data_IF_407452699198
#
_entry.id   IF_407452699198
#
_cell.length_a   1.000
_cell.length_b   1.000
_cell.length_c   1.000
_cell.angle_alpha   90.00
_cell.angle_beta   90.00
_cell.angle_gamma   90.00
#
_symmetry.space_group_name_H-M   'P 1'
#
loop_
_entity.id
_entity.type
_entity.pdbx_description
1 polymer ?
#
# COMPACT_ATOMS: atom_id res chain seq x y z
N UNK A 1 66.86 15.26 44.59
CA UNK A 1 65.49 16.19 44.16
C UNK A 1 65.82 16.44 42.71
N UNK A 2 64.10 16.39 42.08
CA UNK A 2 63.24 17.47 40.67
C UNK A 2 62.42 16.25 40.38
N UNK A 3 61.25 16.31 41.14
CA UNK A 3 59.71 15.80 40.67
C UNK A 3 59.01 17.04 39.91
N UNK A 4 59.83 17.64 38.75
CA UNK A 4 59.17 18.39 38.28
C UNK A 4 59.00 18.35 36.62
N UNK A 5 59.19 17.55 35.95
CA UNK A 5 59.47 17.39 34.87
C UNK A 5 58.27 16.97 34.15
N UNK A 6 57.33 16.03 34.40
CA UNK A 6 56.40 15.19 34.12
C UNK A 6 54.58 15.71 33.96
N UNK A 7 54.49 17.09 34.32
CA UNK A 7 53.12 17.55 34.05
C UNK A 7 53.21 18.47 32.41
N UNK A 8 54.65 19.01 32.71
CA UNK A 8 54.60 19.67 31.07
C UNK A 8 54.56 18.76 29.98
N UNK A 9 54.84 17.66 29.67
CA UNK A 9 55.51 16.78 28.61
C UNK A 9 53.42 15.90 28.28
N UNK A 10 52.60 16.03 29.36
CA UNK A 10 51.35 15.41 28.99
C UNK A 10 50.39 16.72 28.54
N UNK A 11 50.71 17.69 28.61
CA UNK A 11 49.87 18.79 28.56
C UNK A 11 50.00 19.29 26.83
N UNK A 12 51.51 19.45 26.53
CA UNK A 12 52.10 19.38 25.30
C UNK A 12 51.45 17.94 24.44
N UNK A 13 51.31 16.59 24.88
CA UNK A 13 50.88 15.85 24.17
C UNK A 13 48.90 15.81 23.28
N UNK A 14 48.49 16.27 24.39
CA UNK A 14 47.05 16.95 24.47
C UNK A 14 46.88 17.74 23.14
N UNK A 15 47.59 18.49 23.72
CA UNK A 15 47.26 19.88 22.09
C UNK A 15 48.21 19.86 20.91
N UNK A 16 49.05 19.07 20.62
CA UNK A 16 49.58 18.29 19.29
C UNK A 16 47.96 17.12 18.65
N UNK A 17 47.62 16.45 19.69
CA UNK A 17 46.53 15.35 19.52
C UNK A 17 45.42 15.95 18.73
N UNK A 18 45.04 17.27 19.30
CA UNK A 18 43.77 17.64 19.20
C UNK A 18 43.63 18.79 18.27
N UNK A 19 45.07 19.22 17.17
CA UNK A 19 45.45 19.55 16.36
C UNK A 19 45.35 19.30 15.17
N UNK A 20 45.48 17.90 15.05
CA UNK A 20 45.88 16.39 14.39
C UNK A 20 44.26 16.29 13.96
N UNK A 21 43.41 16.10 14.97
CA UNK A 21 41.98 15.67 14.51
C UNK A 21 41.36 16.94 14.23
N UNK A 22 41.72 18.19 13.82
CA UNK A 22 41.53 19.78 13.64
C UNK A 22 41.27 19.84 11.94
N UNK A 23 42.29 19.56 11.82
CA UNK A 23 42.80 19.00 10.34
C UNK A 23 42.68 18.45 8.93
N UNK A 24 41.68 17.31 9.59
CA UNK A 24 41.10 16.00 8.64
C UNK A 24 39.52 16.12 8.22
N UNK A 25 38.68 17.76 8.58
CA UNK A 25 37.60 17.36 7.75
C UNK A 25 37.41 18.61 6.97
N UNK A 26 37.91 18.58 5.82
CA UNK A 26 37.56 19.18 4.83
C UNK A 26 37.19 18.13 3.31
N UNK A 27 35.98 16.89 3.88
CA UNK A 27 35.81 16.41 3.08
C UNK A 27 35.02 17.38 2.16
N UNK A 28 35.07 17.44 1.04
CA UNK A 28 34.21 17.97 -0.22
C UNK A 28 33.24 16.51 -0.29
N UNK A 29 31.88 17.81 0.62
CA UNK A 29 30.81 17.02 0.05
C UNK A 29 30.50 16.95 -1.12
N UNK A 30 30.05 15.37 -1.39
CA UNK A 30 29.86 15.29 -3.02
C UNK A 30 28.45 15.78 -3.06
N UNK A 31 29.15 16.74 -4.76
CA UNK A 31 28.15 17.44 -5.54
C UNK A 31 26.64 17.09 -5.00
N UNK A 32 25.63 17.73 -4.74
CA UNK A 32 24.39 17.20 -5.05
C UNK A 32 24.06 17.33 -6.18
N UNK A 33 23.72 16.26 -6.59
CA UNK A 33 23.38 15.87 -8.38
C UNK A 33 21.70 16.51 -8.12
N UNK A 34 21.64 17.39 -8.41
CA UNK A 34 20.31 18.04 -8.67
C UNK A 34 19.00 16.93 -9.14
N UNK A 35 18.73 16.00 -8.73
CA UNK A 35 18.09 15.25 -9.75
C UNK A 35 16.94 16.09 -10.41
N UNK A 36 16.81 15.56 -11.82
CA UNK A 36 16.27 16.43 -12.41
C UNK A 36 14.80 16.81 -11.79
N UNK A 37 13.90 17.46 -11.65
CA UNK A 37 12.86 18.04 -11.21
C UNK A 37 12.17 17.81 -12.20
N UNK A 38 11.05 16.40 -11.99
CA UNK A 38 10.24 16.07 -12.99
C UNK A 38 9.16 17.25 -13.69
N UNK A 39 9.45 17.15 -15.13
CA UNK A 39 8.55 18.56 -16.00
C UNK A 39 7.26 18.39 -15.45
N UNK A 40 6.33 19.09 -14.46
CA UNK A 40 5.17 18.88 -14.47
C UNK A 40 4.68 19.41 -14.85
N UNK A 41 4.01 18.70 -16.29
CA UNK A 41 2.87 19.10 -17.17
C UNK A 41 1.86 20.20 -16.83
N UNK A 42 1.85 21.40 -17.56
CA UNK A 42 0.81 22.46 -16.76
C UNK A 42 -0.93 21.65 -16.79
N UNK A 43 -1.54 20.96 -15.72
CA UNK A 43 -2.56 20.61 -15.96
C UNK A 43 -3.70 21.66 -16.85
N UNK A 44 -4.42 21.42 -17.81
CA UNK A 44 -4.99 22.12 -18.06
C UNK A 44 -6.08 22.72 -17.56
N UNK A 45 -6.44 24.38 -18.23
CA UNK A 45 -7.83 24.57 -17.11
C UNK A 45 -8.87 23.58 -17.00
N UNK A 46 -9.32 23.32 -16.19
CA UNK A 46 -10.76 22.62 -16.36
C UNK A 46 -11.70 23.49 -16.70
N UNK A 47 -12.46 22.47 -17.85
CA UNK A 47 -13.65 22.80 -18.98
C UNK A 47 -14.68 22.18 -19.13
N UNK A 48 -16.09 22.02 -19.32
CA UNK A 48 -16.64 21.20 -19.77
C UNK A 48 -16.04 20.03 -20.96
N UNK A 49 -16.10 18.65 -20.47
CA UNK A 49 -15.22 18.02 -22.13
C UNK A 49 -16.44 18.29 -23.19
N UNK A 50 -15.72 17.92 -23.86
CA UNK A 50 -15.38 17.81 -25.52
C UNK A 50 -16.51 16.25 -25.52
N UNK A 51 -17.40 16.15 -26.96
CA UNK A 51 -17.63 15.07 -27.11
C UNK A 51 -16.76 13.64 -27.39
N UNK A 52 -15.47 14.24 -27.98
CA UNK A 52 -14.09 13.77 -28.29
C UNK A 52 -14.00 12.96 -27.03
N UNK A 53 -13.30 13.95 -25.65
CA UNK A 53 -12.59 13.58 -24.43
C UNK A 53 -13.66 12.99 -23.90
N UNK A 54 -14.80 13.15 -23.71
CA UNK A 54 -15.81 12.21 -22.91
C UNK A 54 -15.90 10.52 -23.57
N UNK A 55 -16.44 10.73 -25.29
CA UNK A 55 -15.91 9.29 -25.96
C UNK A 55 -14.90 8.61 -25.50
N UNK A 56 -13.95 9.19 -25.20
CA UNK A 56 -12.69 8.78 -24.74
C UNK A 56 -12.23 8.18 -23.40
N UNK A 57 -12.97 8.78 -22.27
CA UNK A 57 -12.81 9.01 -21.33
C UNK A 57 -13.63 7.57 -20.77
N UNK A 58 -15.24 7.10 -21.65
CA UNK A 58 -16.00 6.06 -21.32
C UNK A 58 -15.38 5.20 -21.99
N UNK A 59 -14.93 5.00 -23.13
CA UNK A 59 -13.94 3.80 -23.84
C UNK A 59 -13.02 3.26 -22.35
N UNK A 60 -12.47 4.50 -21.78
CA UNK A 60 -11.19 4.00 -20.64
C UNK A 60 -11.61 2.93 -19.90
N UNK A 61 -12.63 4.20 -19.23
CA UNK A 61 -13.45 3.57 -18.11
C UNK A 61 -14.33 2.63 -18.04
N UNK A 62 -14.77 1.64 -19.27
CA UNK A 62 -15.74 0.60 -19.19
C UNK A 62 -15.00 -0.48 -19.28
N UNK A 63 -13.67 -0.24 -19.36
CA UNK A 63 -12.35 -1.57 -19.19
C UNK A 63 -12.40 -1.61 -17.71
N UNK A 64 -12.47 -0.55 -17.34
CA UNK A 64 -11.77 -0.31 -15.51
C UNK A 64 -12.28 -1.74 -14.85
N UNK A 65 -11.69 -1.70 -14.33
CA UNK A 65 -12.76 -2.43 -12.58
C UNK A 65 -13.82 -1.89 -12.08
N UNK A 66 -13.26 -0.43 -11.40
CA UNK A 66 -14.70 0.31 -11.12
C UNK A 66 -15.91 0.47 -12.31
N UNK A 67 -16.29 0.30 -13.46
CA UNK A 67 -17.09 0.45 -13.90
C UNK A 67 -18.13 -0.89 -14.14
N UNK A 68 -17.98 -1.97 -13.60
CA UNK A 68 -18.93 -3.08 -13.37
C UNK A 68 -18.32 -4.08 -12.04
N UNK A 69 -18.65 -3.50 -10.92
CA UNK A 69 -18.39 -4.20 -9.60
C UNK A 69 -19.85 -4.12 -8.85
N UNK A 70 -20.42 -5.65 -9.63
CA UNK A 70 -21.63 -5.66 -8.35
C UNK A 70 -20.97 -6.81 -7.34
N UNK A 71 -21.24 -6.31 -6.29
CA UNK A 71 -21.31 -7.06 -4.63
C UNK A 71 -22.51 -7.55 -4.13
N UNK A 72 -21.72 -8.85 -4.53
CA UNK A 72 -23.04 -10.00 -4.15
C UNK A 72 -22.96 -10.17 -2.59
N UNK A 73 -22.66 -9.15 -1.38
CA UNK A 73 -22.46 -9.17 0.06
C UNK A 73 -23.96 -9.92 0.57
N UNK A 74 -23.50 -10.92 0.81
CA UNK A 74 -24.68 -12.07 1.75
C UNK A 74 -25.68 -10.72 2.78
N UNK A 75 -26.63 -10.12 2.76
CA UNK A 75 -27.42 -9.37 3.06
C UNK A 75 -27.14 -7.38 3.25
N UNK A 76 -26.01 -7.29 3.16
CA UNK A 76 -25.60 -5.71 3.05
C UNK A 76 -24.48 -5.07 2.10
N UNK A 77 -25.14 -5.82 0.46
CA UNK A 77 -24.12 -4.76 0.01
C UNK A 77 -24.34 -3.05 -0.13
N UNK A 78 -25.72 -3.06 0.54
CA UNK A 78 -25.82 -0.96 0.54
C UNK A 78 -24.41 -0.46 1.34
N UNK A 79 -23.70 -1.52 2.46
CA UNK A 79 -22.77 -1.26 3.05
C UNK A 79 -21.54 -0.80 2.48
N UNK A 80 -21.64 -1.77 1.57
CA UNK A 80 -20.63 -1.67 0.17
C UNK A 80 -20.82 -0.38 -0.83
N UNK A 81 -22.14 -0.44 -0.95
CA UNK A 81 -22.14 0.94 -2.16
C UNK A 81 -22.08 2.47 -1.94
N UNK A 82 -21.81 2.91 -0.45
CA UNK A 82 -20.65 3.71 -0.09
C UNK A 82 -19.34 3.89 -0.93
N UNK A 83 -18.61 2.68 -1.07
CA UNK A 83 -17.60 3.17 -1.78
C UNK A 83 -17.43 2.40 -3.55
N UNK A 84 -18.85 1.34 -3.93
CA UNK A 84 -18.83 0.91 -5.29
C UNK A 84 -19.48 1.24 -5.85
N UNK A 85 -20.49 1.43 -5.24
CA UNK A 85 -22.05 2.04 -5.80
C UNK A 85 -22.65 3.63 -5.26
N UNK A 86 -21.83 4.49 -5.16
CA UNK A 86 -22.10 5.27 -4.12
C UNK A 86 -23.96 6.52 -4.36
N UNK A 87 -24.51 6.30 -5.65
CA UNK A 87 -25.82 6.45 -5.82
C UNK A 87 -26.60 5.80 -5.15
N UNK A 88 -26.31 4.67 -5.03
CA UNK A 88 -27.01 3.63 -4.60
C UNK A 88 -27.00 3.87 -2.83
N UNK A 89 -26.09 4.00 -2.18
CA UNK A 89 -25.62 4.53 -1.09
C UNK A 89 -27.34 5.08 -0.50
N UNK A 90 -27.76 4.76 0.80
CA UNK A 90 -28.47 5.22 1.66
C UNK A 90 -28.06 5.16 3.13
N UNK A 91 -27.66 6.64 3.88
CA UNK A 91 -26.96 6.76 5.04
C UNK A 91 -27.78 6.69 6.12
N UNK A 92 -29.33 6.53 5.53
CA UNK A 92 -30.32 5.91 6.49
C UNK A 92 -30.60 4.49 6.56
N UNK A 93 -29.88 3.18 6.16
CA UNK A 93 -29.79 1.89 6.01
C UNK A 93 -29.66 1.71 7.43
N UNK A 94 -30.37 0.59 8.28
CA UNK A 94 -30.05 0.28 9.24
C UNK A 94 -28.89 -0.80 9.15
N UNK A 95 -29.03 -1.48 8.21
CA UNK A 95 -27.37 -2.02 8.09
C UNK A 95 -25.76 -1.35 8.30
N UNK A 96 -26.00 0.00 8.45
CA UNK A 96 -24.51 0.83 9.01
C UNK A 96 -24.22 0.36 10.34
N UNK A 97 -25.33 0.35 10.88
CA UNK A 97 -25.13 0.42 12.78
C UNK A 97 -24.42 -0.72 12.98
N UNK A 98 -24.87 -1.65 12.46
CA UNK A 98 -23.91 -2.95 12.03
C UNK A 98 -22.77 -3.44 11.33
N UNK A 99 -22.58 -2.69 10.24
CA UNK A 99 -21.41 -2.76 9.69
C UNK A 99 -19.95 -2.16 10.55
N UNK A 100 -20.90 -1.13 11.41
CA UNK A 100 -19.59 -0.69 12.00
C UNK A 100 -18.78 0.35 11.46
N UNK A 101 -18.00 -0.14 10.27
CA UNK A 101 -17.26 0.50 9.54
C UNK A 101 -17.17 -0.02 7.64
N UNK A 102 -16.11 0.25 7.54
CA UNK A 102 -16.22 -0.37 5.98
C UNK A 102 -15.66 -1.64 5.72
N UNK A 103 -15.28 -2.27 6.22
CA UNK A 103 -14.45 -4.00 6.51
C UNK A 103 -15.76 -4.51 6.43
N UNK A 104 -17.29 -4.53 7.16
CA UNK A 104 -18.15 -5.14 6.85
C UNK A 104 -18.50 -5.35 5.00
N UNK A 105 -18.06 -4.32 4.52
CA UNK A 105 -17.69 -4.44 3.00
C UNK A 105 -16.40 -4.87 2.46
N UNK A 106 -15.51 -4.65 2.79
CA UNK A 106 -14.06 -4.89 2.29
C UNK A 106 -13.30 -6.05 3.15
N UNK A 107 -13.47 -7.20 2.47
CA UNK A 107 -12.34 -8.34 3.24
C UNK A 107 -11.15 -8.29 3.74
N UNK A 108 -11.16 -8.52 5.04
CA UNK A 108 -10.13 -9.20 5.71
C UNK A 108 -9.57 -10.47 4.64
N UNK A 109 -8.61 -10.69 3.81
CA UNK A 109 -7.88 -12.09 3.09
C UNK A 109 -8.54 -13.13 3.63
N UNK A 110 -9.20 -14.01 3.30
CA UNK A 110 -9.33 -15.33 4.04
C UNK A 110 -10.93 -15.53 4.86
N UNK A 111 -11.42 -14.13 5.57
CA UNK A 111 -12.29 -14.33 6.54
C UNK A 111 -13.62 -13.60 5.82
N UNK A 112 -14.68 -14.94 6.48
CA UNK A 112 -16.30 -14.40 6.00
C UNK A 112 -16.55 -12.79 6.44
N UNK A 113 -17.41 -12.88 5.07
CA UNK A 113 -18.02 -11.09 5.84
C UNK A 113 -19.30 -11.44 6.82
N UNK A 114 -19.11 -10.43 7.77
CA UNK A 114 -20.71 -10.71 8.59
C UNK A 114 -21.77 -10.82 7.75
N UNK A 115 -22.57 -11.38 8.20
CA UNK A 115 -24.12 -11.44 7.76
C UNK A 115 -24.53 -10.25 8.67
N UNK A 116 -25.04 -9.20 7.84
CA UNK A 116 -25.62 -7.87 8.37
C UNK A 116 -27.37 -8.97 8.55
N UNK A 117 -27.94 -8.73 9.44
CA UNK A 117 -29.48 -9.22 9.49
C UNK A 117 -30.23 -7.95 9.24
N UNK A 118 -29.78 -6.51 9.48
CA UNK A 118 -30.61 -5.40 8.77
C UNK A 118 -30.34 -4.93 7.34
N UNK A 119 -31.18 -4.22 6.93
CA UNK A 119 -30.88 -3.97 5.73
C UNK A 119 -31.78 -4.27 4.43
N UNK A 120 -31.96 -3.56 3.80
CA UNK A 120 -32.87 -3.87 2.57
C UNK A 120 -31.28 -4.32 1.38
N UNK A 121 -30.65 -5.00 0.95
CA UNK A 121 -29.87 -5.32 -0.19
C UNK A 121 -30.22 -4.48 -1.38
N UNK A 122 -29.12 -4.07 -2.29
CA UNK A 122 -29.53 -2.86 -3.24
C UNK A 122 -29.51 -4.52 -5.09
N UNK A 123 -30.72 -4.78 -5.63
CA UNK A 123 -30.40 -5.51 -6.46
C UNK A 123 -29.54 -5.22 -7.35
N UNK A 124 -28.91 -6.32 -8.14
CA UNK A 124 -28.08 -6.37 -9.38
C UNK A 124 -28.40 -5.63 -10.72
N UNK A 125 -29.51 -5.27 -10.83
CA UNK A 125 -30.34 -4.21 -11.73
C UNK A 125 -30.67 -2.93 -11.46
N UNK A 126 -30.20 -3.20 -9.99
CA UNK A 126 -30.65 -1.74 -9.51
C UNK A 126 -29.45 -1.05 -9.33
N UNK A 127 -27.88 -1.69 -9.17
CA UNK A 127 -26.77 -1.36 -9.08
C UNK A 127 -26.19 -0.51 -9.86
N UNK A 128 -25.90 0.82 -9.29
CA UNK A 128 -24.98 2.23 -10.56
C UNK A 128 -23.46 1.67 -10.18
N UNK A 129 -22.46 1.20 -9.94
CA UNK A 129 -20.86 1.20 -9.83
C UNK A 129 -21.17 2.58 -9.48
N UNK A 130 -19.62 2.73 -10.06
CA UNK A 130 -18.63 4.24 -10.25
C UNK A 130 -18.80 4.73 -11.23
N UNK A 131 -19.86 5.81 -11.50
CA UNK A 131 -19.99 6.64 -12.44
C UNK A 131 -19.14 7.55 -12.57
N UNK A 132 -18.97 8.44 -14.07
CA UNK A 132 -17.99 9.45 -13.93
C UNK A 132 -18.48 10.23 -13.13
N UNK A 133 -20.04 10.30 -12.79
CA UNK A 133 -20.33 11.46 -12.15
C UNK A 133 -19.91 11.39 -10.32
N UNK A 134 -19.21 10.24 -10.26
CA UNK A 134 -19.19 10.02 -9.15
C UNK A 134 -17.56 11.30 -8.62
N UNK A 135 -16.60 11.09 -10.24
CA UNK A 135 -15.62 12.05 -9.63
C UNK A 135 -15.76 13.09 -10.17
N UNK A 136 -16.29 13.62 -11.20
CA UNK A 136 -16.83 14.83 -12.29
C UNK A 136 -17.92 15.27 -11.68
N UNK A 137 -18.49 16.35 -11.94
CA UNK A 137 -19.65 17.34 -11.83
C UNK A 137 -20.50 17.57 -13.05
N UNK A 138 -21.32 16.80 -13.18
CA UNK A 138 -22.35 16.25 -14.68
C UNK A 138 -22.64 18.03 -15.27
N UNK A 139 -22.31 18.27 -16.10
CA UNK A 139 -22.60 19.61 -17.37
C UNK A 139 -23.62 19.38 -18.44
N UNK A 140 -24.74 19.47 -17.92
CA UNK A 140 -25.47 18.74 -19.24
C UNK A 140 -25.61 17.48 -19.73
N UNK A 141 -25.71 16.94 -20.98
CA UNK A 141 -25.02 15.86 -21.65
C UNK A 141 -23.34 15.26 -21.57
N UNK A 142 -22.71 16.19 -20.83
CA UNK A 142 -21.28 16.01 -20.32
C UNK A 142 -20.65 16.58 -19.10
N UNK A 143 -19.71 16.54 -18.84
CA UNK A 143 -18.58 16.33 -17.41
C UNK A 143 -17.84 17.72 -17.48
N UNK A 144 -17.99 17.76 -16.10
CA UNK A 144 -16.67 18.95 -16.02
C UNK A 144 -15.36 18.60 -15.68
N UNK A 145 -14.08 18.64 -16.48
CA UNK A 145 -12.84 17.99 -16.45
C UNK A 145 -12.30 18.41 -15.28
N UNK A 146 -12.71 18.75 -14.12
CA UNK A 146 -11.94 19.09 -13.17
C UNK A 146 -12.86 18.09 -11.75
N UNK A 147 -12.10 18.36 -10.69
CA UNK A 147 -11.99 16.74 -9.76
C UNK A 147 -13.00 17.40 -9.09
N UNK A 148 -14.29 16.59 -8.54
CA UNK A 148 -15.52 17.02 -7.49
C UNK A 148 -15.32 15.51 -7.15
N UNK A 149 -15.14 15.12 -6.03
CA UNK A 149 -16.60 14.17 -5.17
C UNK A 149 -17.77 14.72 -4.99
N UNK A 150 -18.89 13.30 -5.45
CA UNK A 150 -20.18 13.25 -5.27
C UNK A 150 -20.30 12.63 -3.64
N UNK A 151 -20.64 13.47 -2.71
CA UNK A 151 -20.43 13.29 -1.44
C UNK A 151 -22.60 12.82 -0.69
N UNK A 152 -22.70 11.59 -1.55
CA UNK A 152 -23.85 10.94 -0.94
C UNK A 152 -24.80 11.26 0.08
N UNK A 153 -23.66 11.71 1.14
CA UNK A 153 -24.14 12.04 2.57
C UNK A 153 -25.14 13.29 2.13
N UNK A 154 -24.41 14.38 2.03
CA UNK A 154 -24.82 15.24 1.71
C UNK A 154 -25.56 15.68 0.42
N UNK A 155 -25.65 14.65 -0.81
CA UNK A 155 -26.31 15.06 -1.63
C UNK A 155 -25.91 16.43 -2.65
N UNK A 156 -24.16 16.56 -2.29
CA UNK A 156 -24.09 17.01 -3.67
C UNK A 156 -22.42 17.33 -3.88
N UNK A 157 -21.84 17.85 -4.90
CA UNK A 157 -20.38 18.12 -4.87
C UNK A 157 -19.81 18.78 -4.25
N UNK A 158 -18.33 17.68 -3.80
CA UNK A 158 -17.37 18.89 -2.69
C UNK A 158 -16.70 19.07 -3.79
N UNK A 159 -15.53 20.29 -3.43
CA UNK A 159 -14.44 20.14 -4.20
C UNK A 159 -13.51 19.56 -3.12
N UNK A 160 -12.47 18.33 -4.32
CA UNK A 160 -11.05 18.05 -3.82
C UNK A 160 -9.71 18.61 -4.30
N UNK A 161 -8.70 18.93 -3.51
CA UNK A 161 -7.39 19.56 -4.01
C UNK A 161 -6.59 18.81 -4.86
N UNK A 162 -6.77 17.33 -4.89
CA UNK A 162 -6.28 16.73 -5.43
C UNK A 162 -6.53 15.23 -6.15
N UNK A 163 -5.82 14.58 -7.19
CA UNK A 163 -6.65 13.03 -6.89
C UNK A 163 -6.12 12.10 -5.95
N UNK A 164 -5.20 12.26 -5.29
CA UNK A 164 -5.06 11.56 -4.17
C UNK A 164 -6.06 11.54 -3.54
N UNK A 165 -6.71 12.77 -2.66
CA UNK A 165 -7.69 13.32 -2.23
C UNK A 165 -9.13 12.49 -2.90
N UNK A 166 -9.19 12.81 -4.14
CA UNK A 166 -10.47 11.96 -4.47
C UNK A 166 -10.27 10.81 -4.38
N UNK A 167 -9.08 9.89 -4.57
CA UNK A 167 -9.56 8.88 -4.60
C UNK A 167 -9.25 8.32 -3.19
N UNK A 168 -8.78 9.08 -1.99
CA UNK A 168 -8.51 8.75 -0.52
C UNK A 168 -10.06 8.61 0.00
N UNK A 169 -11.08 9.03 -0.42
CA UNK A 169 -12.89 9.20 -0.25
C UNK A 169 -13.17 7.82 -0.26
N UNK A 170 -12.46 6.93 -1.02
CA UNK A 170 -12.89 5.23 -0.96
C UNK A 170 -11.96 4.82 -0.82
N UNK A 171 -10.69 5.07 -0.22
CA UNK A 171 -9.56 4.14 -0.39
C UNK A 171 -8.18 4.12 0.84
N UNK A 172 -8.96 5.46 1.66
CA UNK A 172 -8.23 5.92 3.11
C UNK A 172 -8.22 5.42 3.91
N UNK A 173 -7.20 4.88 4.56
CA UNK A 173 -7.36 4.28 6.49
C UNK A 173 -8.34 3.94 7.62
N UNK A 174 -9.02 3.75 7.05
CA UNK A 174 -10.37 3.11 7.80
C UNK A 174 -10.72 1.41 7.41
N UNK A 175 -10.14 1.21 6.24
CA UNK A 175 -10.51 0.11 5.59
C UNK A 175 -9.31 -1.48 5.32
N UNK A 176 -8.46 -1.46 6.14
CA UNK A 176 -7.79 -2.29 6.47
C UNK A 176 -6.31 -2.64 5.10
N UNK A 177 -6.80 -1.30 4.69
CA UNK A 177 -5.42 -1.09 3.80
C UNK A 177 -4.62 0.62 3.66
N UNK A 178 -3.68 0.66 3.94
CA UNK A 178 -2.91 1.60 4.38
C UNK A 178 -2.54 2.24 2.49
N UNK A 179 -2.87 2.03 1.71
CA UNK A 179 -2.09 2.03 0.17
C UNK A 179 -1.75 3.59 -0.19
N UNK A 180 -2.74 5.02 0.56
CA UNK A 180 -2.12 6.11 0.73
C UNK A 180 -1.17 6.66 1.46
N UNK A 181 -1.08 5.56 2.45
CA UNK A 181 0.29 6.11 3.50
C UNK A 181 1.46 5.45 3.22
N UNK A 182 0.94 3.99 2.55
CA UNK A 182 2.42 3.47 1.98
C UNK A 182 3.18 4.23 0.60
N UNK A 183 2.08 4.86 -0.04
CA UNK A 183 2.47 5.48 -1.16
C UNK A 183 3.18 6.84 -1.15
N UNK A 184 2.68 7.36 -0.23
CA UNK A 184 3.64 8.04 0.58
C UNK A 184 4.79 8.27 1.16
N UNK A 185 4.66 6.97 2.21
CA UNK A 185 6.37 6.45 2.57
C UNK A 185 6.92 5.77 1.20
N UNK A 186 6.92 5.35 0.05
CA UNK A 186 7.47 5.25 -0.65
C UNK A 186 8.87 5.79 -0.73
N UNK A 187 9.77 5.21 -1.15
CA UNK A 187 11.34 5.71 -0.83
C UNK A 187 11.48 6.08 -2.43
N UNK A 188 11.52 5.39 -3.91
CA UNK A 188 10.80 5.63 -4.87
C UNK A 188 10.09 6.36 -5.71
N UNK A 189 9.43 6.09 -5.23
CA UNK A 189 7.63 7.02 -5.93
C UNK A 189 7.16 7.95 -4.46
N UNK A 190 7.53 8.44 -3.74
CA UNK A 190 6.90 9.51 -2.94
C UNK A 190 6.86 11.10 -3.43
N UNK A 191 5.50 11.38 -3.22
CA UNK A 191 4.85 12.73 -3.48
C UNK A 191 4.37 12.32 -5.03
N UNK A 192 4.51 11.16 -5.72
CA UNK A 192 3.44 10.87 -6.91
C UNK A 192 2.01 10.79 -6.37
N UNK A 193 1.00 11.18 -7.37
CA UNK A 193 -0.08 11.14 -7.23
C UNK A 193 -0.55 9.93 -7.83
N UNK A 194 -1.91 9.12 -7.26
CA UNK A 194 -2.17 7.92 -7.97
C UNK A 194 -2.34 7.91 -9.41
N UNK A 195 -2.62 8.70 -9.62
CA UNK A 195 -2.56 8.95 -11.03
C UNK A 195 -1.16 8.83 -12.34
N UNK A 196 -0.25 9.41 -11.44
CA UNK A 196 1.17 8.86 -12.11
C UNK A 196 1.83 7.43 -12.45
N UNK A 197 1.17 6.96 -11.51
CA UNK A 197 1.15 4.67 -11.84
C UNK A 197 0.20 4.05 -12.36
N UNK A 198 -1.50 4.94 -12.44
CA UNK A 198 -2.58 4.24 -12.81
C UNK A 198 -3.11 5.11 -14.03
N UNK A 199 -3.89 4.85 -14.83
CA UNK A 199 -4.67 5.44 -15.99
C UNK A 199 -5.83 5.57 -15.06
N UNK A 200 -5.81 7.11 -15.59
CA UNK A 200 -7.24 8.03 -14.65
C UNK A 200 -8.32 6.70 -14.25
N UNK A 201 -8.55 6.20 -16.12
CA UNK A 201 -10.36 6.07 -16.40
C UNK A 201 -10.01 4.53 -16.42
N UNK A 202 -8.78 3.60 -15.34
CA UNK A 202 -8.10 2.72 -15.72
C UNK A 202 -7.49 2.28 -16.99
N UNK A 203 -6.86 3.18 -17.82
CA UNK A 203 -5.92 2.64 -18.61
C UNK A 203 -4.83 1.75 -17.37
N UNK A 204 -4.57 0.71 -18.36
CA UNK A 204 -3.03 0.13 -17.64
C UNK A 204 -2.17 0.82 -17.26
N UNK A 205 -1.46 0.93 -16.87
CA UNK A 205 0.53 1.66 -16.74
C UNK A 205 1.14 0.62 -16.24
N UNK A 206 2.39 0.31 -16.72
CA UNK A 206 3.31 -0.44 -16.68
C UNK A 206 4.42 0.35 -15.72
N UNK A 207 5.57 -0.54 -15.42
CA UNK A 207 7.12 0.62 -14.92
C UNK A 207 7.51 0.43 -16.13
N UNK A 208 7.54 0.15 -17.36
CA UNK A 208 8.27 0.14 -18.43
C UNK A 208 7.86 1.52 -18.90
N UNK A 209 6.41 1.72 -19.25
CA UNK A 209 6.42 2.97 -19.34
C UNK A 209 6.81 3.74 -18.96
N UNK A 210 7.77 4.37 -17.99
CA UNK A 210 8.44 5.34 -17.22
C UNK A 210 10.00 4.58 -17.18
N UNK A 211 10.81 3.11 -17.24
CA UNK A 211 11.34 2.90 -17.18
C UNK A 211 11.80 2.01 -17.81
N UNK A 212 13.08 2.11 -18.31
CA UNK A 212 13.40 0.77 -19.48
C UNK A 212 14.19 0.22 -18.18
N UNK A 213 14.17 -1.18 -18.49
CA UNK A 213 14.89 -1.90 -17.99
C UNK A 213 16.12 -2.77 -18.64
N UNK A 214 16.31 -2.26 -19.31
CA UNK A 214 17.41 -2.69 -19.95
C UNK A 214 18.61 -0.98 -19.94
N UNK A 215 18.51 -0.32 -19.46
CA UNK A 215 19.09 0.87 -19.42
C UNK A 215 19.62 1.03 -17.63
N UNK A 216 20.41 1.86 -16.76
CA UNK A 216 21.12 2.27 -15.85
C UNK A 216 21.75 0.79 -14.83
N UNK A 217 22.01 1.26 -13.51
CA UNK A 217 22.85 0.10 -13.28
C UNK A 217 21.71 -1.16 -12.56
N UNK A 218 20.76 -1.97 -12.99
CA UNK A 218 19.90 -2.71 -12.69
C UNK A 218 19.56 -3.71 -14.13
N UNK A 219 19.95 -2.87 -15.17
CA UNK A 219 19.77 -3.69 -16.31
C UNK A 219 20.52 -5.44 -16.43
N UNK A 220 21.45 -5.43 -16.28
CA UNK A 220 22.22 -6.94 -15.97
C UNK A 220 21.48 -7.81 -15.17
N UNK A 221 20.70 -7.37 -13.72
CA UNK A 221 20.23 -8.35 -12.76
C UNK A 221 18.65 -8.49 -13.38
N UNK A 222 17.76 -7.50 -14.56
CA UNK A 222 17.02 -7.93 -15.41
C UNK A 222 17.12 -8.74 -15.94
N UNK A 223 18.15 -8.96 -17.12
CA UNK A 223 18.86 -9.43 -17.89
C UNK A 223 18.68 -11.17 -17.18
N UNK A 224 19.38 -11.25 -15.93
CA UNK A 224 19.05 -12.61 -15.14
C UNK A 224 18.29 -13.31 -14.32
N UNK A 225 16.80 -11.97 -14.36
CA UNK A 225 16.21 -12.56 -13.83
C UNK A 225 14.51 -12.32 -14.55
N UNK A 226 14.41 -12.98 -15.77
CA UNK A 226 13.48 -12.74 -16.62
C UNK A 226 11.65 -13.18 -16.38
N UNK A 227 11.69 -13.79 -15.16
CA UNK A 227 10.92 -14.60 -15.05
C UNK A 227 10.49 -13.56 -13.65
N UNK A 228 11.16 -12.60 -12.95
CA UNK A 228 10.46 -11.61 -11.94
C UNK A 228 9.79 -10.73 -12.29
N UNK A 229 8.85 -10.44 -11.99
CA UNK A 229 8.00 -9.41 -11.82
C UNK A 229 8.50 -8.25 -10.92
N UNK A 230 8.85 -6.79 -11.78
CA UNK A 230 9.04 -5.67 -11.34
C UNK A 230 9.06 -5.54 -9.39
N UNK A 231 7.66 -5.70 -9.10
CA UNK A 231 7.19 -5.96 -7.89
C UNK A 231 7.89 -7.03 -6.90
N UNK A 232 8.33 -7.75 -7.43
CA UNK A 232 9.18 -9.43 -7.06
C UNK A 232 10.11 -8.77 -6.00
N UNK A 233 10.87 -7.50 -6.91
CA UNK A 233 12.77 -7.15 -5.99
C UNK A 233 12.00 -5.85 -5.64
N UNK A 234 11.62 -4.71 -6.42
CA UNK A 234 10.86 -3.92 -5.80
C UNK A 234 10.04 -3.14 -5.21
N UNK A 235 9.12 -4.16 -4.48
CA UNK A 235 8.42 -4.09 -2.97
C UNK A 235 9.41 -3.80 -1.82
N UNK A 236 8.75 -3.15 -1.06
CA UNK A 236 9.36 -2.74 0.55
C UNK A 236 8.06 -3.16 1.42
N UNK A 237 6.75 -3.24 0.93
CA UNK A 237 5.69 -3.44 1.84
C UNK A 237 6.27 -5.00 2.43
N UNK A 238 7.06 -5.61 2.13
CA UNK A 238 7.40 -6.96 3.30
C UNK A 238 6.18 -8.11 2.70
N UNK A 239 5.57 -8.24 1.80
CA UNK A 239 5.27 -8.98 0.91
C UNK A 239 6.23 -10.35 0.73
N UNK A 240 5.47 -11.50 0.46
CA UNK A 240 6.29 -12.67 0.01
C UNK A 240 6.41 -12.73 -1.63
N UNK A 241 7.06 -13.72 -1.76
CA UNK A 241 7.58 -13.79 -3.21
C UNK A 241 7.23 -15.27 -3.77
N UNK A 242 6.01 -15.59 -4.53
CA UNK A 242 5.73 -16.85 -5.38
C UNK A 242 5.78 -16.79 -6.85
N UNK A 243 6.26 -17.91 -6.78
CA UNK A 243 5.64 -18.33 -8.67
C UNK A 243 4.23 -18.44 -8.86
N UNK A 244 3.73 -17.63 -9.69
CA UNK A 244 2.50 -17.62 -10.17
C UNK A 244 2.57 -18.79 -11.26
N UNK A 245 1.93 -20.06 -10.78
CA UNK A 245 1.59 -21.46 -12.00
C UNK A 245 0.08 -21.62 -12.13
N UNK A 246 -1.07 -20.32 -12.20
CA UNK A 246 -2.28 -20.58 -12.41
C UNK A 246 -1.99 -20.21 -13.94
N UNK A 247 -2.59 -21.02 -14.76
CA UNK A 247 -2.43 -20.84 -15.93
C UNK A 247 -3.25 -19.83 -16.85
N UNK A 248 -4.41 -19.46 -16.05
CA UNK A 248 -5.30 -18.11 -16.23
C UNK A 248 -5.09 -17.12 -15.92
N UNK A 249 -4.17 -16.95 -14.97
CA UNK A 249 -3.24 -15.79 -14.86
C UNK A 249 -2.77 -14.84 -15.45
N UNK A 250 -2.67 -14.20 -15.57
CA UNK A 250 -1.84 -13.24 -16.61
C UNK A 250 -0.35 -12.73 -16.12
N UNK A 251 0.27 -13.53 -14.72
CA UNK A 251 1.42 -13.23 -14.51
C UNK A 251 1.63 -14.84 -14.81
N UNK A 252 1.12 -15.80 -15.06
CA UNK A 252 1.98 -17.25 -14.87
C UNK A 252 3.24 -17.60 -15.61
N UNK A 253 4.11 -17.85 -14.51
CA UNK A 253 5.74 -18.40 -14.80
C UNK A 253 6.32 -17.17 -14.45
N UNK A 254 6.00 -16.32 -13.56
CA UNK A 254 6.09 -15.00 -13.25
C UNK A 254 6.50 -14.62 -11.30
N UNK A 255 7.42 -14.98 -10.64
CA UNK A 255 7.85 -14.63 -9.48
C UNK A 255 6.94 -13.17 -9.01
N UNK A 256 5.90 -13.35 -8.54
CA UNK A 256 5.04 -11.82 -8.05
C UNK A 256 4.90 -11.89 -6.49
N UNK A 257 4.86 -10.78 -5.98
CA UNK A 257 4.64 -10.78 -4.43
C UNK A 257 3.07 -11.05 -4.25
N UNK A 258 2.52 -11.64 -3.74
CA UNK A 258 1.59 -12.49 -2.62
C UNK A 258 1.52 -11.96 -1.06
N UNK A 259 0.20 -11.23 -0.90
CA UNK A 259 0.02 -11.44 0.40
C UNK A 259 -0.71 -12.70 0.85
N UNK A 260 0.56 -12.77 2.04
CA UNK A 260 0.54 -14.22 2.85
C UNK A 260 0.40 -13.95 4.84
N UNK A 261 -0.34 -12.78 4.86
CA UNK A 261 -0.82 -12.01 5.90
C UNK A 261 -1.93 -11.71 6.35
N UNK A 262 -2.75 -11.88 7.17
CA UNK A 262 -4.17 -11.80 7.42
C UNK A 262 -3.72 -10.56 8.22
N UNK A 263 -2.47 -10.04 8.37
CA UNK A 263 -2.59 -8.81 8.67
C UNK A 263 -1.79 -7.65 7.86
N UNK A 264 -1.20 -8.04 6.68
CA UNK A 264 -0.86 -7.14 5.59
C UNK A 264 -1.96 -6.00 5.35
N UNK A 265 -1.80 -5.14 5.34
CA UNK A 265 -2.43 -4.10 4.91
C UNK A 265 -2.08 -3.51 3.06
N UNK A 266 -0.69 -4.27 2.94
CA UNK A 266 0.03 -3.21 1.61
C UNK A 266 -0.42 -4.24 0.86
N UNK A 267 -0.41 -3.51 -0.17
CA UNK A 267 -0.87 -3.85 -1.65
C UNK A 267 1.04 -3.78 -2.43
N UNK A 268 0.90 -4.62 -3.40
CA UNK A 268 2.22 -4.34 -4.70
C UNK A 268 2.14 -3.36 -5.21
N UNK A 269 2.99 -2.82 -6.22
CA UNK A 269 3.13 -1.60 -5.84
C UNK A 269 3.69 -0.30 -5.27
N UNK A 270 2.72 -0.54 -4.00
CA UNK A 270 2.45 1.14 -2.92
C UNK A 270 3.64 1.48 -2.51
N UNK A 271 4.56 0.65 -2.08
CA UNK A 271 5.59 0.60 -1.32
C UNK A 271 6.89 0.21 -2.41
N UNK A 272 7.53 1.01 -3.16
CA UNK A 272 8.24 0.72 -3.96
C UNK A 272 9.64 1.10 -3.47
N UNK A 273 10.84 0.46 -3.64
CA UNK A 273 12.37 0.88 -3.45
C UNK A 273 13.06 0.96 -4.59
N UNK A 274 14.17 1.39 -5.19
CA UNK A 274 15.49 1.41 -5.35
C UNK A 274 16.05 -0.08 -4.71
N UNK A 275 16.38 0.10 -3.39
CA UNK A 275 16.89 -1.36 -2.61
C UNK A 275 16.34 -2.08 -3.09
N UNK A 276 17.36 -3.41 -3.51
CA UNK A 276 16.18 -4.61 -3.62
C UNK A 276 17.02 -5.60 -2.36
N UNK A 277 16.15 -6.31 -2.09
CA UNK A 277 16.43 -7.37 -1.27
C UNK A 277 17.09 -8.82 -1.97
N UNK A 278 18.17 -9.34 -2.16
CA UNK A 278 18.46 -10.65 -2.70
C UNK A 278 18.12 -11.82 -2.14
N UNK A 279 17.67 -11.51 -0.99
CA UNK A 279 17.91 -12.44 0.09
C UNK A 279 16.15 -12.70 0.61
N UNK A 280 15.46 -12.51 -0.62
CA UNK A 280 13.61 -12.08 -0.44
C UNK A 280 13.84 -13.70 -1.67
N UNK A 281 14.54 -14.36 -2.03
CA UNK A 281 14.80 -15.49 -3.43
C UNK A 281 15.76 -16.45 -3.35
N UNK A 282 17.11 -15.64 -2.73
CA UNK A 282 18.48 -16.31 -2.78
C UNK A 282 18.61 -16.33 -1.62
N UNK A 283 18.75 -17.05 -0.61
CA UNK A 283 19.23 -17.85 0.59
C UNK A 283 20.56 -18.54 0.42
N UNK A 284 21.37 -18.16 1.87
CA UNK A 284 22.51 -19.10 1.49
C UNK A 284 22.58 -20.82 1.86
N UNK A 285 22.92 -21.48 1.41
CA UNK A 285 23.00 -22.77 1.64
C UNK A 285 23.52 -22.98 3.23
N UNK A 286 22.67 -23.97 3.53
CA UNK A 286 22.10 -24.00 5.06
C UNK A 286 21.48 -23.38 6.01
N UNK A 287 21.00 -21.85 5.45
CA UNK A 287 20.08 -20.94 6.32
C UNK A 287 18.75 -21.27 6.55
N UNK A 288 17.76 -20.74 7.49
CA UNK A 288 16.76 -21.25 7.31
C UNK A 288 16.20 -20.60 6.54
N UNK A 289 15.64 -21.50 5.68
CA UNK A 289 14.93 -20.86 3.79
C UNK A 289 14.00 -20.15 4.59
N UNK A 290 13.38 -19.07 4.07
CA UNK A 290 12.55 -18.72 4.32
C UNK A 290 11.67 -19.00 3.28
N UNK A 291 10.83 -20.21 3.24
CA UNK A 291 9.98 -21.26 2.21
C UNK A 291 9.78 -19.81 1.39
N UNK A 292 10.32 -20.21 0.18
CA UNK A 292 9.77 -19.68 -1.21
C UNK A 292 8.41 -20.78 -1.14
N UNK A 293 7.28 -20.21 -0.78
CA UNK A 293 6.31 -20.87 -0.32
C UNK A 293 5.56 -21.12 -1.28
N UNK A 294 5.86 -21.49 -2.37
CA UNK A 294 5.73 -22.93 -3.30
C UNK A 294 4.91 -24.00 -2.94
N UNK A 295 5.72 -24.44 -2.20
CA UNK A 295 5.52 -25.94 -1.22
C UNK A 295 4.65 -25.69 0.22
N UNK A 296 3.94 -24.40 0.52
CA UNK A 296 3.02 -24.25 1.16
C UNK A 296 1.33 -24.22 0.59
N UNK A 297 0.85 -25.33 0.95
CA UNK A 297 -0.51 -25.14 0.67
C UNK A 297 -1.63 -24.72 1.63
N UNK A 298 -2.39 -23.54 1.86
CA UNK A 298 -3.55 -23.12 2.50
C UNK A 298 -3.35 -24.46 3.65
N UNK A 299 -3.60 -26.11 2.82
CA UNK A 299 -4.37 -27.22 3.81
C UNK A 299 -3.17 -27.53 4.77
N UNK A 300 -1.99 -27.06 4.21
CA UNK A 300 -0.71 -27.30 5.38
C UNK A 300 -0.26 -26.48 6.29
N UNK A 301 -0.85 -25.40 6.18
CA UNK A 301 -0.66 -24.56 7.95
C UNK A 301 -2.62 -24.37 8.30
N UNK A 302 -3.43 -24.86 7.53
CA UNK A 302 -4.97 -24.96 7.67
C UNK A 302 -5.97 -26.53 7.35
N UNK A 303 -5.27 -27.29 8.01
CA UNK A 303 -6.00 -28.70 7.45
C UNK A 303 -7.41 -28.74 7.97
N UNK A 304 -7.75 -28.02 8.69
CA UNK A 304 -9.46 -27.76 8.85
C UNK A 304 -10.00 -26.44 8.01
N UNK A 305 -9.69 -25.99 7.50
CA UNK A 305 -10.04 -25.03 6.31
C UNK A 305 -10.03 -23.28 7.39
N UNK A 306 -10.05 -23.37 8.81
CA UNK A 306 -9.64 -22.36 9.40
C UNK A 306 -8.26 -21.46 8.83
N UNK A 307 -9.03 -20.09 8.76
CA UNK A 307 -7.82 -19.16 8.94
C UNK A 307 -7.81 -18.86 9.67
N UNK A 308 -6.69 -18.94 10.57
CA UNK A 308 -5.32 -18.53 11.57
C UNK A 308 -5.28 -17.27 11.75
N UNK A 309 -5.68 -16.40 12.46
CA UNK A 309 -4.96 -14.99 12.36
C UNK A 309 -2.76 -14.99 12.31
N UNK A 310 -2.95 -16.61 12.58
CA UNK A 310 -1.21 -16.53 12.71
C UNK A 310 -0.94 -18.04 12.22
N UNK A 311 -0.38 -18.06 11.54
CA UNK A 311 1.11 -18.54 10.31
C UNK A 311 2.16 -18.32 11.23
N UNK A 312 2.98 -19.52 11.61
CA UNK A 312 4.16 -19.64 12.73
C UNK A 312 5.15 -19.95 12.01
N UNK A 313 4.88 -20.06 10.59
CA UNK A 313 5.98 -20.05 9.00
C UNK A 313 6.49 -18.99 9.03
N UNK A 314 5.84 -18.09 9.51
CA UNK A 314 6.58 -16.84 8.77
C UNK A 314 6.84 -15.58 10.07
N UNK A 315 8.01 -15.50 10.43
CA UNK A 315 8.42 -14.55 11.30
C UNK A 315 8.01 -13.46 10.99
N UNK A 316 7.45 -12.23 11.85
CA UNK A 316 6.73 -10.70 11.68
C UNK A 316 7.96 -9.83 11.64
N UNK A 317 7.72 -8.69 10.93
CA UNK A 317 7.87 -7.71 11.46
C UNK A 317 7.27 -7.64 13.06
N UNK A 318 7.99 -7.08 14.14
CA UNK A 318 7.51 -6.36 15.04
C UNK A 318 6.44 -5.28 14.75
N UNK A 319 5.46 -5.60 15.97
CA UNK A 319 4.17 -4.18 15.38
C UNK A 319 4.76 -3.25 16.03
N UNK A 320 4.69 -2.02 14.45
CA UNK A 320 5.22 -0.52 14.83
C UNK A 320 4.23 0.14 15.99
N UNK A 321 3.33 -0.61 16.25
CA UNK A 321 2.39 -0.04 17.06
C UNK A 321 2.05 -0.80 18.63
N UNK A 322 3.26 -1.55 19.36
CA UNK A 322 3.33 -2.24 20.23
C UNK A 322 2.39 -1.79 21.43
N UNK A 323 0.91 -2.83 21.85
CA UNK A 323 0.37 -2.15 22.63
C UNK A 323 0.82 -2.38 24.07
N UNK A 324 0.84 -1.41 25.44
CA UNK A 324 2.20 -1.33 26.12
C UNK A 324 1.09 -2.25 27.00
N UNK A 325 2.67 -3.49 26.89
CA UNK A 325 2.07 -4.64 27.65
C UNK A 325 1.83 -3.92 29.19
N UNK A 326 0.79 -4.75 29.60
CA UNK A 326 0.49 -3.81 31.51
C UNK A 326 1.61 -4.26 32.15
N UNK A 327 2.54 -3.64 33.28
CA UNK A 327 3.53 -4.53 34.03
C UNK A 327 3.16 -5.24 34.80
N UNK A 328 3.20 -6.76 35.09
CA UNK A 328 2.56 -7.42 35.97
C UNK A 328 3.00 -6.81 37.58
N UNK A 329 1.77 -6.71 38.29
CA UNK A 329 1.18 -6.22 39.42
C UNK A 329 2.07 -7.17 40.17
N UNK A 330 3.35 -7.46 40.93
CA UNK A 330 3.98 -8.06 41.91
C UNK A 330 2.52 -8.31 43.44
N UNK A 331 1.94 -9.74 42.67
CA UNK A 331 1.40 -10.31 44.37
C UNK A 331 2.36 -10.43 45.39
N UNK A 332 1.84 -9.44 46.37
CA UNK A 332 2.86 -10.03 47.83
C UNK A 332 2.36 -11.22 48.22
N UNK A 333 4.06 -12.50 48.09
CA UNK A 333 3.67 -13.78 48.74
C UNK A 333 3.15 -13.36 49.99
N UNK A 334 1.84 -13.91 50.59
CA UNK A 334 1.64 -14.16 52.42
C UNK A 334 2.45 -15.38 52.84
N UNK A 335 3.52 -15.92 53.06
CA UNK A 335 3.99 -16.78 54.06
C UNK A 335 2.66 -16.90 55.57
N UNK A 336 2.13 -18.09 55.13
CA UNK A 336 1.46 -18.74 55.94
C UNK A 336 2.63 -19.62 56.93
N UNK A 337 2.23 -19.22 57.91
CA UNK A 337 2.78 -19.70 59.18
C UNK A 337 1.62 -20.87 59.97
N UNK A 338 2.33 -22.32 59.73
CA UNK A 338 1.05 -22.81 60.29
C UNK A 338 1.85 -23.18 61.70
N UNK A 339 0.97 -23.96 62.85
CA UNK A 339 0.85 -23.45 63.83
C UNK A 339 2.01 -23.78 64.75
#
# INVERSE_FOLDING_TARGET
MNRDSSAAIFVFGIIILGLFLLASSVVAAPGAQMEPTPMQQSTPEPHVATKAELDAAHNEWSNSQHADTYDFGLGANTTCASCKSPRNWDPANPALDEAHDCAACKRIPGAPRPVLVSGEAVAQSEWKNIGCDICHQPMGDSFWTGISFWDQAAQSYEPVESVGELCGKCHEGQHGFEVVEEQQNSPAHNQWNCTDCHGVHGAPSTCTDCHDPLEASGADEHERHPSVNCTGCHDQGGLSIWLEDELTSKHNGEYIPRKFAHTLTSWPSHNLSKQVDCLRCHHPPGGEQPIVAQTVSCVDCHPNGEVFFWCTYFERNPDPNPTPTPTPTLTPILTSMVP
#
